data_IF_063487798697
#
_entry.id   IF_063487798697
#
_cell.length_a   1.000
_cell.length_b   1.000
_cell.length_c   1.000
_cell.angle_alpha   90.00
_cell.angle_beta   90.00
_cell.angle_gamma   90.00
#
_symmetry.space_group_name_H-M   'P 1'
#
loop_
_entity.id
_entity.type
_entity.pdbx_description
1 polymer ?
#
# COMPACT_ATOMS: atom_id res chain seq x y z
N UNK A 1 -38.36 38.99 12.74
CA UNK A 1 -37.62 38.57 13.82
C UNK A 1 -37.89 36.80 13.43
N UNK A 2 -38.50 36.39 12.87
CA UNK A 2 -38.95 35.07 12.44
C UNK A 2 -37.38 34.46 11.49
N UNK A 3 -37.89 35.29 10.57
CA UNK A 3 -36.90 34.69 9.20
C UNK A 3 -34.96 34.78 9.95
N UNK A 4 -34.94 35.90 10.75
CA UNK A 4 -33.89 36.21 11.37
C UNK A 4 -33.11 35.28 11.84
N UNK A 5 -34.09 34.47 12.86
CA UNK A 5 -33.22 33.40 13.64
C UNK A 5 -33.21 32.30 13.01
N UNK A 6 -34.03 32.46 12.13
CA UNK A 6 -33.49 30.86 11.41
C UNK A 6 -32.28 31.03 10.17
N UNK A 7 -32.08 32.19 9.86
CA UNK A 7 -30.98 32.03 9.03
C UNK A 7 -29.56 32.36 9.84
N UNK A 8 -29.66 32.62 11.29
CA UNK A 8 -28.85 32.79 12.21
C UNK A 8 -28.12 31.12 13.04
N UNK A 9 -29.46 30.21 12.78
CA UNK A 9 -29.70 29.31 13.20
C UNK A 9 -28.86 27.96 12.09
N UNK A 10 -29.24 28.34 10.42
CA UNK A 10 -28.53 27.43 9.64
C UNK A 10 -27.02 28.14 9.39
N UNK A 11 -26.71 29.06 9.69
CA UNK A 11 -24.97 30.32 9.70
C UNK A 11 -24.48 28.76 10.29
N UNK A 12 -24.93 28.81 11.84
CA UNK A 12 -24.04 27.84 12.43
C UNK A 12 -23.91 26.48 12.13
N UNK A 13 -25.06 26.01 11.83
CA UNK A 13 -25.18 24.67 11.57
C UNK A 13 -23.94 24.59 10.36
N UNK A 14 -23.01 25.56 9.75
CA UNK A 14 -22.65 24.94 8.68
C UNK A 14 -20.80 25.50 8.78
N UNK A 15 -20.62 25.96 9.74
CA UNK A 15 -19.67 26.86 10.15
C UNK A 15 -18.22 25.55 10.90
N UNK A 16 -18.79 24.46 10.91
CA UNK A 16 -18.47 23.32 11.33
C UNK A 16 -17.58 21.81 10.92
N UNK A 17 -17.83 22.19 9.51
CA UNK A 17 -17.35 20.95 8.99
C UNK A 17 -16.04 21.22 8.52
N UNK A 18 -15.06 20.89 9.08
CA UNK A 18 -13.35 20.89 9.26
C UNK A 18 -12.96 19.10 8.62
N UNK A 19 -12.96 18.61 7.39
CA UNK A 19 -12.55 17.33 7.12
C UNK A 19 -10.71 17.71 7.33
N UNK A 20 -10.25 17.40 8.36
CA UNK A 20 -8.72 17.27 8.98
C UNK A 20 -8.13 16.36 7.66
N UNK A 21 -7.41 16.18 6.79
CA UNK A 21 -6.48 15.02 6.29
C UNK A 21 -5.72 14.52 6.68
N UNK A 22 -5.51 13.23 7.50
CA UNK A 22 -4.16 12.77 8.24
C UNK A 22 -3.54 12.04 6.91
N UNK A 23 -2.58 12.15 7.15
CA UNK A 23 -0.97 11.76 7.13
C UNK A 23 -0.56 10.88 8.04
N UNK A 24 -0.19 9.41 7.31
CA UNK A 24 0.41 8.31 8.11
C UNK A 24 1.09 7.74 7.35
N UNK A 25 2.93 7.39 7.84
CA UNK A 25 3.33 6.50 6.85
C UNK A 25 3.11 5.21 7.16
N UNK A 26 3.16 4.70 5.86
CA UNK A 26 2.71 3.20 5.52
C UNK A 26 3.72 2.60 5.07
N UNK A 27 5.15 2.37 5.20
CA UNK A 27 6.17 1.79 4.85
C UNK A 27 6.49 0.77 5.63
N UNK A 28 5.87 0.45 6.89
CA UNK A 28 6.78 -0.25 7.23
C UNK A 28 5.38 -1.57 7.27
N UNK A 29 6.39 -3.03 7.90
CA UNK A 29 5.54 -4.06 8.14
C UNK A 29 4.80 -5.05 6.76
N UNK A 30 5.89 -4.47 5.81
CA UNK A 30 5.34 -5.21 4.50
C UNK A 30 5.77 -6.33 4.47
N UNK A 31 5.13 -7.66 3.82
CA UNK A 31 5.55 -9.02 3.85
C UNK A 31 5.93 -9.07 2.30
N UNK A 32 6.46 -9.66 1.84
CA UNK A 32 7.09 -9.71 0.23
C UNK A 32 7.67 -10.95 0.26
N UNK A 33 7.35 -11.63 -1.14
CA UNK A 33 7.23 -13.06 -2.09
C UNK A 33 7.56 -12.81 -3.15
N UNK A 34 8.78 -12.86 -3.83
CA UNK A 34 8.63 -13.66 -5.21
C UNK A 34 8.12 -14.62 -6.00
N UNK A 35 7.16 -15.50 -4.82
CA UNK A 35 6.32 -16.51 -5.50
C UNK A 35 5.25 -15.89 -6.00
N UNK A 36 4.11 -16.01 -6.41
CA UNK A 36 3.11 -15.86 -6.62
C UNK A 36 1.80 -16.80 -5.85
N UNK A 37 1.09 -16.46 -5.36
CA UNK A 37 -0.10 -17.43 -4.60
C UNK A 37 -1.09 -17.00 -5.05
N UNK A 38 -2.26 -17.24 -5.32
CA UNK A 38 -3.87 -17.12 -6.12
C UNK A 38 -4.23 -16.68 -4.74
N UNK A 39 -4.14 -17.15 -3.34
CA UNK A 39 -4.82 -16.80 -2.14
C UNK A 39 -4.22 -15.94 -1.55
N UNK A 40 -3.26 -15.34 -1.92
CA UNK A 40 -2.08 -13.71 -1.00
C UNK A 40 -2.68 -12.73 -0.64
N UNK A 41 -3.98 -12.65 -1.67
CA UNK A 41 -5.30 -11.67 -0.91
C UNK A 41 -5.96 -11.77 0.17
N UNK A 42 -6.09 -12.65 0.55
CA UNK A 42 -6.56 -13.35 1.48
C UNK A 42 -6.74 -12.59 3.01
N UNK A 43 -7.40 -12.44 3.70
CA UNK A 43 -7.20 -11.82 5.01
C UNK A 43 -6.35 -12.78 5.70
N UNK A 44 -6.66 -14.02 6.02
CA UNK A 44 -6.20 -14.83 6.67
C UNK A 44 -5.29 -15.74 6.24
N UNK A 45 -4.39 -15.07 4.92
CA UNK A 45 -3.47 -15.86 4.22
C UNK A 45 -2.08 -16.01 5.15
N UNK A 46 -1.51 -17.26 5.08
CA UNK A 46 -0.58 -17.75 5.91
C UNK A 46 1.13 -16.90 5.62
N UNK A 47 1.48 -15.98 5.60
CA UNK A 47 2.60 -15.10 5.19
C UNK A 47 3.61 -15.53 5.58
N UNK A 48 3.71 -16.42 7.05
CA UNK A 48 4.94 -16.22 7.79
C UNK A 48 6.92 -16.50 7.10
N UNK A 49 6.57 -16.83 6.28
CA UNK A 49 7.53 -17.37 5.20
C UNK A 49 8.12 -16.53 4.42
N UNK A 50 7.21 -15.63 4.18
CA UNK A 50 7.48 -14.39 3.48
C UNK A 50 8.67 -13.19 3.97
N UNK A 51 9.55 -12.39 3.19
CA UNK A 51 10.11 -11.27 4.01
C UNK A 51 9.45 -10.14 4.73
N UNK A 52 10.51 -10.00 5.32
CA UNK A 52 9.71 -8.76 6.24
C UNK A 52 10.55 -7.08 5.19
N UNK A 53 10.21 -6.56 4.73
CA UNK A 53 10.61 -5.16 4.30
C UNK A 53 10.00 -3.99 4.81
N UNK A 54 10.55 -2.84 3.98
CA UNK A 54 10.03 -1.58 4.62
C UNK A 54 10.02 -0.99 2.72
N UNK A 55 9.02 -0.12 2.96
CA UNK A 55 9.15 0.92 1.57
C UNK A 55 9.91 2.40 1.50
N UNK A 56 10.00 2.52 0.35
CA UNK A 56 10.11 1.98 -0.51
C UNK A 56 11.14 0.43 -0.89
N UNK A 57 10.50 -0.28 -1.85
CA UNK A 57 11.52 -1.65 -1.82
C UNK A 57 11.83 -1.80 -3.60
N UNK A 58 12.42 -2.18 -4.09
CA UNK A 58 12.60 -2.52 -5.74
C UNK A 58 13.02 -4.30 -5.44
N UNK A 59 12.30 -4.82 -5.66
CA UNK A 59 11.75 -6.48 -5.80
C UNK A 59 12.93 -6.91 -7.13
N UNK A 60 13.21 -5.86 -7.86
CA UNK A 60 14.02 -6.39 -8.86
C UNK A 60 15.43 -6.36 -8.89
N UNK A 61 15.85 -5.96 -8.03
CA UNK A 61 17.66 -5.66 -7.64
C UNK A 61 18.43 -6.59 -6.92
N UNK A 62 17.32 -7.61 -5.64
CA UNK A 62 17.65 -8.69 -5.27
C UNK A 62 18.01 -9.98 -6.27
N UNK A 63 17.94 -9.81 -7.57
CA UNK A 63 18.00 -10.86 -8.24
C UNK A 63 19.44 -10.91 -8.56
N UNK A 64 19.62 -12.20 -9.22
CA UNK A 64 20.80 -12.36 -10.53
C UNK A 64 20.93 -11.71 -11.75
N UNK A 65 22.00 -10.86 -11.67
CA UNK A 65 21.64 -10.27 -13.34
C UNK A 65 21.96 -12.11 -14.39
N UNK A 66 20.70 -11.62 -15.35
CA UNK A 66 21.20 -13.01 -16.17
C UNK A 66 20.40 -12.11 -17.54
N UNK A 67 21.72 -13.18 -18.36
CA UNK A 67 22.10 -12.77 -20.27
C UNK A 67 20.78 -13.29 -20.96
N UNK A 68 20.04 -13.02 -21.23
CA UNK A 68 18.85 -13.47 -22.89
C UNK A 68 17.86 -14.60 -22.09
N UNK A 69 17.58 -14.17 -20.66
CA UNK A 69 16.42 -14.97 -20.60
C UNK A 69 15.69 -14.45 -19.23
N UNK A 70 14.34 -15.11 -18.86
CA UNK A 70 13.02 -13.69 -17.96
C UNK A 70 12.89 -12.38 -18.34
N UNK A 71 13.05 -12.29 -20.06
CA UNK A 71 12.52 -10.79 -20.32
C UNK A 71 13.94 -9.95 -20.05
N UNK A 72 15.19 -10.31 -19.31
CA UNK A 72 16.08 -9.34 -19.35
C UNK A 72 17.08 -9.36 -20.25
N UNK A 73 17.55 -8.14 -20.11
CA UNK A 73 17.86 -7.41 -21.60
C UNK A 73 18.85 -5.99 -20.88
N UNK A 74 19.81 -5.39 -22.32
CA UNK A 74 20.60 -4.06 -22.05
C UNK A 74 19.78 -3.22 -21.37
N UNK A 75 18.28 -3.04 -21.65
CA UNK A 75 17.34 -1.78 -21.11
C UNK A 75 17.29 -1.35 -19.58
N UNK A 76 17.29 -3.09 -18.89
CA UNK A 76 16.77 -3.00 -17.71
C UNK A 76 18.00 -3.47 -17.08
N UNK A 77 19.35 -3.29 -17.71
CA UNK A 77 20.63 -3.84 -16.78
C UNK A 77 20.68 -5.24 -16.58
N UNK A 78 20.49 -6.05 -17.36
CA UNK A 78 20.31 -7.88 -17.33
C UNK A 78 19.76 -8.11 -16.10
N UNK A 79 18.22 -7.73 -15.04
CA UNK A 79 18.10 -8.40 -14.29
C UNK A 79 16.06 -8.22 -14.52
N UNK A 80 15.95 -9.52 -13.77
CA UNK A 80 14.61 -10.54 -14.68
C UNK A 80 13.49 -9.84 -14.12
N UNK A 81 12.61 -10.01 -15.34
CA UNK A 81 11.52 -9.30 -14.80
C UNK A 81 10.41 -10.32 -14.20
N UNK A 82 10.54 -10.44 -13.40
CA UNK A 82 9.37 -11.79 -12.14
C UNK A 82 8.23 -10.91 -11.88
N UNK A 83 7.35 -11.56 -11.95
CA UNK A 83 5.88 -11.71 -10.83
C UNK A 83 6.04 -11.95 -9.44
N UNK A 84 5.50 -10.54 -8.97
CA UNK A 84 6.31 -11.00 -7.35
C UNK A 84 4.48 -10.58 -6.55
N UNK A 85 4.32 -11.47 -5.17
CA UNK A 85 3.66 -10.87 -4.71
C UNK A 85 3.96 -9.86 -3.33
N UNK A 86 3.56 -9.10 -2.91
CA UNK A 86 3.18 -8.11 -1.66
C UNK A 86 1.77 -8.20 -1.73
N UNK A 87 2.00 -8.71 -0.06
CA UNK A 87 0.88 -8.56 0.85
C UNK A 87 0.89 -7.67 2.63
N UNK A 88 0.21 -6.94 2.93
CA UNK A 88 -0.05 -6.25 4.26
C UNK A 88 -1.13 -6.67 4.70
N UNK A 89 -1.02 -7.73 6.03
CA UNK A 89 -1.65 -7.34 6.80
C UNK A 89 -2.22 -6.41 7.61
N UNK A 90 -2.95 -5.35 7.83
CA UNK A 90 -3.24 -4.48 8.44
C UNK A 90 -3.44 -5.12 10.43
N UNK A 91 -2.73 -4.48 11.08
CA UNK A 91 -3.51 -4.73 12.45
C UNK A 91 -4.04 -4.44 12.94
N UNK A 92 -5.28 -5.07 13.33
CA UNK A 92 -6.95 -4.57 14.15
C UNK A 92 -6.71 -3.68 14.62
N UNK A 93 -5.38 -2.73 14.54
CA UNK A 93 -5.33 -1.38 15.83
C UNK A 93 -5.50 -0.33 14.68
N UNK A 94 -5.86 -0.48 13.19
CA UNK A 94 -5.93 0.65 12.16
C UNK A 94 -7.03 0.21 11.74
N UNK A 95 -8.16 -0.44 12.19
CA UNK A 95 -9.94 -0.26 12.02
C UNK A 95 -10.23 0.08 13.07
#
# INVERSE_FOLDING_TARGET
>A
MRILVTSLVWMFLFFGLSAERQKVLFNFDWRFSHQTDANASQVNFDDKNWQQVQLPHDASISGPFVKDSLNSDQKNGFLPRQKAGTAKCLPPRWI
#
